data_IF_996096654395
#
_entry.id   IF_996096654395
#
_cell.length_a   1.000
_cell.length_b   1.000
_cell.length_c   1.000
_cell.angle_alpha   90.00
_cell.angle_beta   90.00
_cell.angle_gamma   90.00
#
_symmetry.space_group_name_H-M   'P 1'
#
loop_
_entity.id
_entity.type
_entity.pdbx_description
1 polymer ?
#
# COMPACT_ATOMS: atom_id res chain seq x y z
N UNK A 1 -8.99 5.04 10.78
CA UNK A 1 -9.68 4.07 11.35
C UNK A 1 -11.09 4.41 10.53
N UNK A 2 -12.00 2.94 10.08
CA UNK A 2 -13.17 2.81 9.90
C UNK A 2 -14.54 3.36 10.20
N UNK A 3 -14.81 4.85 9.70
CA UNK A 3 -16.22 5.35 10.63
C UNK A 3 -17.03 4.67 10.88
N UNK A 4 -17.44 3.22 9.74
CA UNK A 4 -18.55 2.84 10.30
C UNK A 4 -18.66 1.20 11.21
N UNK A 5 -17.16 1.00 11.84
CA UNK A 5 -16.81 -0.22 12.47
C UNK A 5 -16.61 -1.27 11.89
N UNK A 6 -16.68 -2.24 12.45
CA UNK A 6 -16.19 -3.61 11.67
C UNK A 6 -16.88 -4.44 11.41
N UNK A 7 -17.42 -4.83 9.43
CA UNK A 7 -18.01 -5.55 8.99
C UNK A 7 -17.76 -6.97 8.00
N UNK A 8 -17.64 -7.91 7.68
CA UNK A 8 -17.82 -9.11 7.64
C UNK A 8 -18.44 -9.47 6.36
N UNK A 9 -17.47 -9.61 5.27
CA UNK A 9 -18.60 -10.16 3.83
C UNK A 9 -17.57 -10.99 2.78
N UNK A 10 -18.60 -11.71 2.68
CA UNK A 10 -18.33 -13.05 1.99
C UNK A 10 -18.48 -12.51 0.63
N UNK A 11 -17.56 -13.08 -0.65
CA UNK A 11 -18.03 -13.19 -1.90
C UNK A 11 -18.16 -14.02 -2.27
N UNK A 12 -19.59 -14.32 -3.21
CA UNK A 12 -20.01 -15.50 -3.44
C UNK A 12 -20.01 -15.09 -5.20
N UNK A 13 -19.40 -16.77 -5.53
CA UNK A 13 -19.55 -16.70 -7.39
C UNK A 13 -18.32 -15.39 -7.97
N UNK A 14 -17.18 -15.28 -6.80
CA UNK A 14 -16.02 -14.22 -7.36
C UNK A 14 -14.90 -15.37 -7.58
N UNK A 15 -15.02 -15.41 -9.00
CA UNK A 15 -13.86 -16.30 -9.65
C UNK A 15 -12.02 -14.74 -9.87
N UNK A 16 -12.97 -13.65 -9.59
CA UNK A 16 -11.18 -12.93 -9.91
C UNK A 16 -11.53 -12.28 -11.01
N UNK A 17 -11.70 -12.38 -12.01
CA UNK A 17 -11.89 -12.08 -13.47
C UNK A 17 -12.86 -10.63 -14.29
N UNK A 18 -14.46 -11.04 -13.09
CA UNK A 18 -15.32 -9.79 -13.07
C UNK A 18 -16.03 -9.61 -11.93
N UNK A 19 -16.84 -8.90 -11.80
CA UNK A 19 -18.03 -8.44 -10.31
C UNK A 19 -18.85 -9.18 -11.17
N UNK A 20 -19.32 -9.68 -12.36
CA UNK A 20 -20.89 -9.51 -13.08
C UNK A 20 -21.14 -11.38 -12.34
N UNK A 21 -22.43 -11.29 -11.89
CA UNK A 21 -23.07 -12.40 -10.90
C UNK A 21 -22.58 -12.35 -9.40
N UNK A 22 -21.52 -12.00 -8.92
CA UNK A 22 -20.84 -11.39 -7.89
C UNK A 22 -21.67 -11.00 -6.65
N UNK A 23 -22.32 -12.08 -5.94
CA UNK A 23 -23.84 -11.75 -4.67
C UNK A 23 -22.39 -11.41 -3.76
N UNK A 24 -22.44 -10.55 -2.27
CA UNK A 24 -21.95 -10.41 -1.11
C UNK A 24 -22.89 -10.63 -0.19
N UNK A 25 -22.18 -11.69 0.61
CA UNK A 25 -23.27 -11.70 2.21
C UNK A 25 -22.16 -11.50 3.31
N UNK A 26 -23.15 -10.77 4.21
CA UNK A 26 -22.68 -9.74 5.21
C UNK A 26 -22.96 -11.29 6.27
N UNK A 27 -21.81 -11.92 7.27
CA UNK A 27 -21.78 -12.72 8.34
C UNK A 27 -20.93 -12.06 9.44
N UNK A 28 -21.18 -12.49 10.27
CA UNK A 28 -20.84 -12.23 12.22
C UNK A 28 -19.78 -12.67 11.84
N UNK A 29 -19.08 -13.53 11.68
CA UNK A 29 -17.86 -14.27 11.94
C UNK A 29 -17.01 -14.97 10.88
N UNK A 30 -15.73 -14.73 10.53
CA UNK A 30 -14.72 -15.73 9.91
C UNK A 30 -14.02 -16.90 10.38
N UNK A 31 -13.48 -17.49 10.16
CA UNK A 31 -12.72 -18.26 10.76
C UNK A 31 -11.06 -17.77 10.81
N UNK A 32 -10.94 -18.31 12.17
CA UNK A 32 -9.67 -17.44 12.73
C UNK A 32 -8.52 -17.05 11.58
N UNK A 33 -7.91 -17.71 10.44
CA UNK A 33 -7.15 -17.69 9.56
C UNK A 33 -7.65 -16.50 8.54
N UNK A 34 -9.26 -17.06 7.90
CA UNK A 34 -10.41 -15.83 7.35
C UNK A 34 -9.96 -14.70 7.87
N UNK A 35 -10.38 -14.12 9.10
CA UNK A 35 -10.06 -13.44 9.93
C UNK A 35 -8.81 -12.28 9.81
N UNK A 36 -7.55 -13.28 9.84
CA UNK A 36 -6.51 -12.85 9.85
C UNK A 36 -6.06 -12.12 8.31
N UNK A 37 -6.46 -12.95 7.50
CA UNK A 37 -6.56 -12.52 6.14
C UNK A 37 -6.92 -11.21 5.72
N UNK A 38 -8.26 -11.12 5.52
CA UNK A 38 -9.07 -10.45 5.38
C UNK A 38 -8.61 -9.06 6.22
N UNK A 39 -8.17 -9.07 7.44
CA UNK A 39 -7.91 -8.07 8.01
C UNK A 39 -6.86 -7.03 7.03
N UNK A 40 -6.05 -8.05 6.61
CA UNK A 40 -4.71 -7.57 6.12
C UNK A 40 -5.02 -6.61 4.53
N UNK A 41 -5.70 -8.35 3.81
CA UNK A 41 -5.52 -7.80 2.51
C UNK A 41 -6.84 -6.57 2.52
N UNK A 42 -7.83 -6.27 3.47
CA UNK A 42 -8.67 -5.09 3.60
C UNK A 42 -8.07 -3.95 3.61
N UNK A 43 -7.16 -3.93 4.49
CA UNK A 43 -5.84 -2.91 5.08
C UNK A 43 -5.70 -2.33 3.84
N UNK A 44 -4.80 -3.59 3.20
CA UNK A 44 -4.10 -2.69 1.65
C UNK A 44 -4.83 -2.34 0.77
N UNK A 45 -6.57 -3.42 -0.15
CA UNK A 45 -7.10 -2.92 -0.92
C UNK A 45 -8.04 -1.50 -0.44
N UNK A 46 -8.20 -0.77 0.75
CA UNK A 46 -8.55 0.39 1.55
C UNK A 46 -7.19 1.56 1.13
N UNK A 47 -6.61 1.14 1.40
CA UNK A 47 -4.86 1.74 1.09
C UNK A 47 -4.85 2.13 -0.67
N UNK A 48 -4.95 1.31 -1.44
CA UNK A 48 -5.23 1.62 -3.06
C UNK A 48 -5.76 2.19 -3.44
N UNK A 49 -7.13 1.45 -3.28
CA UNK A 49 -8.55 2.46 -3.27
C UNK A 49 -8.43 3.94 -2.65
N UNK A 50 -8.23 4.42 -1.75
CA UNK A 50 -8.20 5.84 -1.61
C UNK A 50 -6.66 6.60 -2.49
N UNK A 51 -5.72 5.85 -2.61
CA UNK A 51 -4.71 6.14 -2.94
C UNK A 51 -5.17 6.66 -4.99
N UNK A 52 -5.61 5.93 -5.25
CA UNK A 52 -6.05 5.78 -7.16
C UNK A 52 -7.30 7.05 -6.85
N UNK A 53 -8.18 7.26 -5.80
CA UNK A 53 -8.86 7.90 -5.66
C UNK A 53 -8.66 9.48 -5.37
N UNK A 54 -7.40 9.58 -4.77
CA UNK A 54 -6.72 11.00 -4.96
C UNK A 54 -6.08 11.39 -6.10
N UNK A 55 -5.81 10.36 -6.67
CA UNK A 55 -5.12 10.64 -8.03
C UNK A 55 -4.01 10.28 -7.94
N UNK A 56 -3.25 9.41 -7.14
CA UNK A 56 -1.85 8.85 -7.16
C UNK A 56 -1.78 7.82 -8.36
N UNK A 57 -0.70 7.84 -9.34
CA UNK A 57 -0.43 6.90 -10.41
C UNK A 57 -0.20 5.55 -9.65
N UNK A 58 -0.21 4.60 -10.56
CA UNK A 58 -0.05 3.39 -10.13
C UNK A 58 1.61 2.82 -9.71
N UNK A 59 1.73 3.17 -8.06
CA UNK A 59 3.59 2.97 -7.81
C UNK A 59 4.61 1.72 -8.77
N UNK A 60 5.15 2.68 -9.02
CA UNK A 60 6.65 1.88 -9.47
C UNK A 60 7.10 0.70 -8.39
N UNK A 61 7.05 0.97 -7.33
CA UNK A 61 7.42 0.52 -5.94
C UNK A 61 7.40 1.15 -4.98
N UNK A 62 7.00 0.34 -3.71
CA UNK A 62 6.72 0.52 -2.74
C UNK A 62 7.60 0.23 -1.61
N UNK A 63 7.75 1.30 -0.72
CA UNK A 63 8.62 1.29 0.38
C UNK A 63 8.28 0.94 1.84
N UNK A 64 8.22 0.08 2.20
CA UNK A 64 7.63 -0.39 3.71
C UNK A 64 8.51 -0.08 4.60
N UNK A 65 7.83 0.62 5.67
CA UNK A 65 8.60 0.80 6.74
C UNK A 65 7.71 0.24 8.24
N UNK A 66 8.42 0.59 9.04
CA UNK A 66 7.95 0.16 10.71
C UNK A 66 7.76 -1.16 11.25
N UNK A 67 6.98 -1.73 12.34
CA UNK A 67 7.26 -2.92 12.49
C UNK A 67 6.68 -4.00 11.70
N UNK A 68 5.62 -3.77 11.30
CA UNK A 68 5.05 -4.71 10.23
C UNK A 68 5.84 -5.17 8.88
N UNK A 69 6.78 -3.81 8.62
CA UNK A 69 7.85 -4.79 7.80
C UNK A 69 8.82 -5.87 7.76
N UNK A 70 8.82 -6.17 8.89
CA UNK A 70 9.37 -7.27 9.44
C UNK A 70 8.72 -8.94 8.87
N UNK A 71 7.70 -8.64 8.70
CA UNK A 71 6.75 -9.97 8.31
C UNK A 71 6.86 -9.75 6.37
N UNK A 72 7.41 -11.00 6.20
CA UNK A 72 7.43 -11.28 4.97
C UNK A 72 5.99 -11.49 4.13
N UNK A 73 5.12 -12.43 5.44
CA UNK A 73 3.51 -12.22 4.50
C UNK A 73 3.07 -11.27 4.31
N UNK A 74 3.03 -10.45 5.24
CA UNK A 74 2.45 -8.76 4.72
C UNK A 74 2.79 -8.05 3.68
N UNK A 75 4.78 -8.29 3.81
CA UNK A 75 4.88 -7.72 2.58
C UNK A 75 4.69 -8.49 1.22
N UNK A 76 4.61 -9.26 1.33
CA UNK A 76 4.05 -10.18 0.06
C UNK A 76 2.53 -9.75 -0.60
N UNK A 77 1.78 -9.82 0.63
CA UNK A 77 0.48 -9.44 0.61
C UNK A 77 0.40 -7.81 -0.26
N UNK A 78 1.06 -7.25 0.41
CA UNK A 78 0.91 -5.68 0.01
C UNK A 78 1.56 -5.42 -1.76
N UNK A 79 2.57 -6.64 -1.58
CA UNK A 79 3.04 -6.59 -3.64
C UNK A 79 2.34 -6.73 -4.10
N UNK A 80 1.47 -8.15 -4.06
CA UNK A 80 0.31 -9.22 -4.81
C UNK A 80 -0.95 -7.98 -4.98
N UNK A 81 -1.23 -6.59 -3.86
CA UNK A 81 -2.38 -6.35 -4.20
C UNK A 81 -2.25 -4.67 -5.13
N UNK A 82 -0.55 -4.20 -4.58
CA UNK A 82 -0.37 -3.06 -5.74
C UNK A 82 0.03 -3.34 -7.10
N UNK A 83 0.63 -4.66 -7.27
CA UNK A 83 1.23 -4.88 -8.16
C UNK A 83 2.19 -4.39 -8.49
N UNK A 84 3.20 -4.22 -7.50
CA UNK A 84 4.50 -3.42 -7.48
C UNK A 84 5.65 -3.98 -6.59
N UNK A 85 7.07 -4.20 -7.16
CA UNK A 85 8.10 -4.41 -5.75
C UNK A 85 8.00 -3.49 -4.72
N UNK A 86 8.27 -4.55 -3.62
CA UNK A 86 7.74 -3.95 -2.27
C UNK A 86 9.45 -3.88 -1.47
N UNK A 87 10.25 -3.14 -0.85
CA UNK A 87 11.06 -2.90 -1.03
C UNK A 87 11.57 -2.29 0.83
N UNK A 88 12.42 -2.45 1.91
CA UNK A 88 12.43 -2.45 3.02
C UNK A 88 13.84 -1.42 3.28
N UNK A 89 13.60 -1.04 4.38
CA UNK A 89 14.42 0.06 4.81
C UNK A 89 14.81 -0.21 6.42
N UNK A 90 16.13 -0.80 6.55
CA UNK A 90 16.75 -0.93 7.49
C UNK A 90 16.99 0.11 8.79
N UNK A 91 16.28 1.32 8.94
CA UNK A 91 16.11 2.30 9.55
C UNK A 91 15.12 3.06 10.41
N UNK A 92 14.74 3.21 11.70
CA UNK A 92 13.79 3.97 12.31
C UNK A 92 13.31 5.13 11.93
N UNK A 93 14.79 5.85 11.46
CA UNK A 93 14.81 7.33 11.91
C UNK A 93 14.52 7.90 10.47
N UNK A 94 13.67 7.72 9.83
CA UNK A 94 13.09 8.30 8.56
C UNK A 94 13.20 9.85 8.39
N UNK A 95 12.71 10.61 9.41
CA UNK A 95 12.40 11.70 9.58
C UNK A 95 13.63 12.68 9.72
N UNK A 96 14.39 12.13 11.16
CA UNK A 96 16.19 13.12 10.76
C UNK A 96 16.71 12.48 10.01
N UNK A 97 16.85 11.31 9.17
CA UNK A 97 17.60 11.14 7.99
C UNK A 97 16.88 12.22 6.62
N UNK A 98 15.37 12.76 6.63
CA UNK A 98 15.33 12.93 5.77
C UNK A 98 15.74 14.71 6.26
N UNK A 99 15.63 15.28 7.14
CA UNK A 99 15.76 16.52 7.46
C UNK A 99 17.48 16.71 7.20
N UNK A 100 18.35 16.09 8.06
CA UNK A 100 19.80 15.79 7.27
C UNK A 100 19.97 16.06 5.71
N UNK A 101 18.94 15.12 5.03
CA UNK A 101 19.19 15.60 3.46
C UNK A 101 18.89 16.64 2.82
N UNK A 102 17.77 17.26 3.30
CA UNK A 102 17.28 18.74 3.23
C UNK A 102 18.36 19.19 3.69
N UNK A 103 19.14 19.70 4.40
CA UNK A 103 20.14 20.32 5.19
C UNK A 103 21.34 20.30 4.53
N UNK A 104 21.64 19.03 3.91
CA UNK A 104 22.68 18.71 3.14
C UNK A 104 22.68 19.40 1.27
N UNK A 105 21.33 19.16 0.74
CA UNK A 105 20.78 19.51 -0.22
C UNK A 105 21.04 21.08 -0.24
N UNK A 106 20.73 21.67 0.53
CA UNK A 106 20.71 23.30 0.79
C UNK A 106 21.93 24.04 0.77
N UNK A 107 22.71 23.42 1.37
CA UNK A 107 24.19 23.70 1.28
C UNK A 107 24.77 23.42 -0.14
N UNK A 108 24.25 22.16 -1.16
CA UNK A 108 25.14 21.99 -2.32
C UNK A 108 24.45 22.57 -3.30
N UNK A 109 22.83 23.42 -2.72
CA UNK A 109 22.51 24.17 -4.05
C UNK A 109 22.99 25.71 -3.74
N UNK A 110 23.23 26.36 -3.10
CA UNK A 110 24.04 27.46 -2.05
C UNK A 110 25.27 27.49 -2.73
N UNK A 111 26.27 26.23 -2.32
CA UNK A 111 27.53 26.01 -3.56
C UNK A 111 27.77 26.33 -5.05
N UNK A 112 26.45 25.87 -5.67
CA UNK A 112 26.20 25.56 -6.75
C UNK A 112 25.49 26.78 -7.42
N UNK A 113 25.12 27.76 -6.12
CA UNK A 113 24.71 29.03 -7.25
C UNK A 113 23.61 29.40 -7.75
N UNK A 114 22.33 27.93 -7.36
CA UNK A 114 21.34 27.66 -8.34
C UNK A 114 20.27 26.16 -7.55
N UNK A 115 19.21 26.12 -8.01
CA UNK A 115 18.56 24.64 -7.53
C UNK A 115 19.86 23.59 -8.28
N UNK A 116 19.45 22.60 -7.59
CA UNK A 116 19.77 21.19 -8.01
C UNK A 116 18.80 20.40 -7.52
N UNK A 117 19.01 18.82 -8.90
CA UNK A 117 17.83 18.22 -8.01
C UNK A 117 18.55 17.19 -6.63
N UNK A 118 17.39 16.73 -6.24
CA UNK A 118 17.93 16.03 -5.04
C UNK A 118 18.60 14.76 -5.50
N UNK A 119 18.63 13.78 -6.49
CA UNK A 119 19.09 12.94 -6.80
C UNK A 119 20.42 13.15 -7.02
N UNK A 120 21.27 14.38 -7.27
CA UNK A 120 22.06 14.81 -7.41
C UNK A 120 23.37 14.53 -6.38
N UNK A 121 22.71 14.13 -4.91
CA UNK A 121 23.04 13.69 -4.14
C UNK A 121 23.70 12.31 -3.44
N UNK A 122 22.59 11.51 -4.74
CA UNK A 122 23.08 10.32 -4.63
C UNK A 122 22.88 9.31 -5.41
N UNK A 123 22.98 10.00 -6.91
CA UNK A 123 22.79 9.26 -8.21
C UNK A 123 24.04 8.09 -8.86
N UNK A 124 25.31 8.28 -7.70
CA UNK A 124 26.38 7.02 -7.94
C UNK A 124 26.54 6.76 -6.58
N UNK A 125 26.14 6.41 -5.43
CA UNK A 125 26.26 6.26 -4.21
C UNK A 125 25.09 5.79 -3.20
N UNK A 126 24.15 5.36 -4.30
CA UNK A 126 22.88 4.95 -2.88
C UNK A 126 23.16 3.80 -2.26
N UNK A 127 23.91 3.01 -2.84
CA UNK A 127 23.94 1.84 -1.62
C UNK A 127 24.95 1.76 -1.03
N UNK A 128 25.94 2.74 -1.17
CA UNK A 128 26.67 3.35 -0.25
C UNK A 128 26.09 4.37 0.89
N UNK A 129 24.55 4.76 0.79
CA UNK A 129 23.95 5.75 1.66
C UNK A 129 22.94 5.60 2.45
N UNK A 130 22.80 5.95 3.44
CA UNK A 130 21.30 5.74 4.26
C UNK A 130 20.13 5.34 3.80
N UNK A 131 20.35 5.75 2.01
CA UNK A 131 19.06 5.50 1.19
C UNK A 131 18.40 4.30 0.62
N UNK A 132 19.73 3.26 0.98
CA UNK A 132 19.36 2.49 0.20
C UNK A 132 18.16 1.64 0.91
N UNK A 133 17.70 0.59 0.14
CA UNK A 133 16.47 0.03 0.07
C UNK A 133 17.02 -1.65 -0.75
N UNK A 134 16.80 -2.38 0.71
CA UNK A 134 16.23 -3.92 0.00
C UNK A 134 15.36 -4.43 -0.66
N UNK A 135 15.39 -4.99 -1.62
CA UNK A 135 14.26 -6.08 -2.25
C UNK A 135 13.47 -7.15 -1.39
N UNK A 136 12.41 -6.48 -0.77
CA UNK A 136 11.59 -7.54 0.28
C UNK A 136 10.72 -8.14 -0.79
N UNK A 137 10.10 -7.94 -1.22
CA UNK A 137 8.54 -9.09 -2.45
C UNK A 137 8.49 -8.51 -3.60
N UNK A 138 8.11 -9.41 -4.03
CA UNK A 138 8.14 -8.84 -5.91
C UNK A 138 7.30 -8.72 -6.25
N UNK A 139 6.37 -7.80 -7.46
CA UNK A 139 5.13 -7.89 -7.43
C UNK A 139 4.59 -9.16 -8.22
N UNK A 140 3.36 -9.29 -7.94
CA UNK A 140 2.69 -10.72 -7.75
C UNK A 140 2.51 -10.49 -9.73
N UNK A 141 1.48 -11.96 -10.55
CA UNK A 141 1.47 -11.85 -11.73
C UNK A 141 0.20 -10.82 -11.30
N UNK A 142 0.54 -10.95 -12.95
CA UNK A 142 -0.99 -9.92 -13.63
C UNK A 142 -2.73 -10.92 -13.77
N UNK A 143 -2.64 -11.85 -13.68
CA UNK A 143 -4.06 -12.52 -13.05
C UNK A 143 -4.16 -11.82 -11.44
N UNK A 144 -3.34 -12.26 -10.53
CA UNK A 144 -3.82 -11.46 -9.04
C UNK A 144 -3.96 -10.50 -8.94
N UNK A 145 -3.25 -9.57 -9.70
CA UNK A 145 -3.40 -8.08 -9.67
C UNK A 145 -4.53 -7.44 -10.06
N UNK A 146 -5.04 -8.44 -11.01
CA UNK A 146 -6.22 -8.55 -12.07
C UNK A 146 -7.44 -8.17 -10.84
N UNK A 147 -7.28 -9.63 -9.95
CA UNK A 147 -8.45 -9.99 -8.89
C UNK A 147 -8.49 -9.15 -7.77
N UNK A 148 -7.29 -9.00 -7.28
CA UNK A 148 -7.29 -8.04 -6.11
C UNK A 148 -7.69 -6.40 -6.70
N UNK A 149 -7.53 -5.78 -8.00
CA UNK A 149 -8.10 -5.23 -8.55
C UNK A 149 -10.06 -5.28 -8.40
N UNK A 150 -10.36 -6.34 -8.82
CA UNK A 150 -11.65 -6.29 -9.07
C UNK A 150 -12.63 -6.31 -7.42
N UNK A 151 -11.58 -7.17 -6.40
CA UNK A 151 -11.66 -7.27 -5.04
C UNK A 151 -12.11 -5.61 -4.16
N UNK A 152 -11.06 -5.35 -4.63
CA UNK A 152 -11.10 -3.32 -4.48
C UNK A 152 -12.28 -2.64 -4.64
N UNK A 153 -12.60 -2.77 -6.05
CA UNK A 153 -13.31 -2.41 -6.65
C UNK A 153 -14.85 -2.76 -5.61
N UNK A 154 -15.07 -3.87 -5.28
CA UNK A 154 -16.33 -4.49 -4.60
C UNK A 154 -16.11 -4.21 -3.11
N UNK A 155 -15.07 -3.77 -3.00
CA UNK A 155 -14.58 -3.41 -1.48
C UNK A 155 -15.56 -2.09 -1.54
N UNK A 156 -14.40 -0.85 -2.15
CA UNK A 156 -14.89 0.00 -2.39
C UNK A 156 -16.81 0.85 -2.46
N UNK A 157 -17.58 -0.63 -3.23
CA UNK A 157 -18.87 -0.33 -3.49
C UNK A 157 -19.28 -0.76 -2.07
N UNK A 158 -19.25 -1.65 -1.07
CA UNK A 158 -19.67 -2.31 0.26
C UNK A 158 -19.42 -1.09 1.08
N UNK A 159 -18.08 -0.56 1.40
CA UNK A 159 -17.25 0.78 1.68
C UNK A 159 -18.55 2.18 1.91
N UNK A 160 -18.43 2.63 0.66
CA UNK A 160 -19.92 3.43 0.47
C UNK A 160 -21.32 3.11 0.68
N UNK A 161 -21.80 1.37 0.61
CA UNK A 161 -22.62 1.53 1.12
C UNK A 161 -23.16 1.66 2.19
N UNK A 162 -21.79 1.19 3.74
CA UNK A 162 -21.98 1.10 4.70
C UNK A 162 -21.72 2.58 5.21
N UNK A 163 -20.61 3.48 4.38
CA UNK A 163 -21.24 4.97 4.83
C UNK A 163 -22.52 5.72 4.89
N UNK A 164 -23.31 5.02 3.63
CA UNK A 164 -24.88 5.60 3.44
C UNK A 164 -25.41 5.11 4.68
N UNK A 165 -25.56 3.93 4.75
CA UNK A 165 -26.24 3.38 6.04
C UNK A 165 -26.00 4.00 7.54
N UNK A 166 -24.81 3.77 7.86
CA UNK A 166 -24.24 4.45 9.18
C UNK A 166 -23.93 5.87 9.61
N UNK A 167 -23.13 6.28 8.60
CA UNK A 167 -21.99 7.57 8.50
C UNK A 167 -23.43 8.19 9.64
N UNK A 168 -23.07 8.89 9.99
CA UNK A 168 -23.48 9.96 11.04
C UNK A 168 -22.88 11.22 10.68
N UNK A 169 -23.92 12.10 10.19
CA UNK A 169 -24.20 12.98 9.26
C UNK A 169 -23.56 14.24 11.00
#
# INVERSE_FOLDING_TARGET
MNPVGFHRYILENFSGDTLDGVSERAVEEFDPPSEVRALIEGQFLSMRAHAERCGMPSPKRIIATGGASANHSILSSIASIFGCDVYTVQRSDSASLGAALRAAHGWLCNKRGSFVPISCMYNDKLEKTSLSCKLSATAGDQELVTKYTWLMKKRIEIENRLVQKLGRW
#
